data_IF_248541556002
#
_entry.id   IF_248541556002
#
_cell.length_a   1.000
_cell.length_b   1.000
_cell.length_c   1.000
_cell.angle_alpha   90.00
_cell.angle_beta   90.00
_cell.angle_gamma   90.00
#
_symmetry.space_group_name_H-M   'P 1'
#
loop_
_entity.id
_entity.type
_entity.pdbx_description
1 polymer ?
#
# COMPACT_ATOMS: atom_id res chain seq x y z
N UNK A 1 6.51 -4.47 10.09
CA UNK A 1 5.63 -5.44 9.70
C UNK A 1 6.76 -5.92 8.28
N UNK A 2 7.74 -5.67 7.38
CA UNK A 2 8.49 -6.28 6.60
C UNK A 2 9.84 -5.74 6.62
N UNK A 3 10.62 -6.21 8.02
CA UNK A 3 12.11 -5.28 8.01
C UNK A 3 12.97 -6.53 7.16
N UNK A 4 14.21 -5.79 6.41
CA UNK A 4 14.84 -5.91 5.18
C UNK A 4 14.65 -6.35 4.11
N UNK A 5 13.60 -6.49 4.10
CA UNK A 5 13.15 -7.25 2.63
C UNK A 5 12.53 -6.30 1.45
N UNK A 6 12.57 -6.51 -0.06
CA UNK A 6 12.60 -5.64 -0.84
C UNK A 6 10.67 -4.39 -0.68
N UNK A 7 10.16 -5.56 -0.37
CA UNK A 7 8.48 -4.27 0.31
C UNK A 7 8.95 -3.78 1.06
N UNK A 8 9.96 -3.50 2.61
CA UNK A 8 9.95 -2.83 3.28
C UNK A 8 10.30 -1.50 3.17
N UNK A 9 10.94 -1.49 1.66
CA UNK A 9 12.14 -0.09 1.36
C UNK A 9 11.57 0.89 1.02
N UNK A 10 11.78 1.77 0.94
CA UNK A 10 11.07 3.31 0.45
C UNK A 10 11.22 3.12 -1.03
N UNK A 11 10.44 3.54 -1.56
CA UNK A 11 9.99 3.10 -2.61
C UNK A 11 10.89 5.00 -3.84
N UNK A 12 11.04 6.41 -2.63
CA UNK A 12 11.94 7.19 -3.18
C UNK A 12 13.44 6.62 -2.88
N UNK A 13 13.93 5.43 -1.93
CA UNK A 13 15.05 5.30 -1.87
C UNK A 13 15.53 6.15 -0.64
N UNK A 14 16.94 6.28 -0.51
CA UNK A 14 17.52 6.99 0.26
C UNK A 14 18.52 8.43 -0.57
N UNK A 15 18.47 9.88 0.30
CA UNK A 15 19.20 10.80 -0.30
C UNK A 15 21.06 10.27 -1.14
N UNK A 16 21.42 9.38 -0.25
CA UNK A 16 22.79 8.54 -0.92
C UNK A 16 22.55 8.42 -1.82
N UNK A 17 21.60 6.84 -2.25
CA UNK A 17 21.50 6.39 -3.36
C UNK A 17 20.75 7.22 -4.47
N UNK A 18 19.73 8.09 -4.53
CA UNK A 18 19.53 8.64 -5.25
C UNK A 18 20.59 9.66 -5.97
N UNK A 19 21.29 10.74 -5.09
CA UNK A 19 22.50 11.15 -5.65
C UNK A 19 23.53 10.30 -6.60
N UNK A 20 23.41 8.40 -6.38
CA UNK A 20 24.80 7.73 -6.95
C UNK A 20 23.96 6.97 -8.18
N UNK A 21 22.77 7.48 -8.52
CA UNK A 21 22.39 7.14 -10.00
C UNK A 21 22.79 7.24 -11.01
N UNK A 22 23.32 6.77 -12.07
CA UNK A 22 23.90 7.06 -13.38
C UNK A 22 22.71 6.59 -14.37
N UNK A 23 22.99 7.30 -15.80
CA UNK A 23 22.45 7.37 -16.91
C UNK A 23 21.91 5.92 -17.13
N UNK A 24 23.52 5.20 -16.93
CA UNK A 24 23.15 3.54 -17.49
C UNK A 24 22.75 2.91 -16.84
N UNK A 25 22.86 3.07 -15.45
CA UNK A 25 21.84 2.09 -14.24
C UNK A 25 20.35 2.49 -14.80
N UNK A 26 20.26 3.34 -15.04
CA UNK A 26 18.77 3.95 -15.33
C UNK A 26 17.84 2.89 -16.69
N UNK A 27 19.05 3.08 -17.65
CA UNK A 27 18.99 2.35 -19.05
C UNK A 27 18.94 0.82 -18.96
N UNK A 28 19.64 0.29 -17.96
CA UNK A 28 19.79 -0.92 -17.92
C UNK A 28 18.98 -1.62 -16.57
N UNK A 29 17.94 -0.20 -16.07
CA UNK A 29 17.15 -0.88 -15.19
C UNK A 29 15.92 -0.96 -16.67
N UNK A 30 15.60 0.03 -17.30
CA UNK A 30 14.35 0.00 -18.17
C UNK A 30 14.80 -1.57 -19.11
N UNK A 31 16.06 -1.99 -19.56
CA UNK A 31 15.84 -3.17 -20.15
C UNK A 31 15.62 -4.36 -19.63
N UNK A 32 16.02 -4.73 -18.18
CA UNK A 32 15.94 -5.47 -17.67
C UNK A 32 14.38 -5.96 -16.94
N UNK A 33 13.99 -4.33 -16.84
CA UNK A 33 12.51 -4.70 -15.80
C UNK A 33 11.33 -4.62 -17.24
N UNK A 34 11.48 -4.02 -18.04
CA UNK A 34 10.37 -3.95 -19.08
C UNK A 34 10.42 -5.04 -20.07
N UNK A 35 9.30 -5.81 -20.20
CA UNK A 35 8.99 -6.46 -21.53
C UNK A 35 7.44 -6.61 -21.75
N UNK A 36 6.86 -6.50 -22.90
CA UNK A 36 5.66 -6.81 -23.61
C UNK A 36 5.26 -7.57 -22.23
N UNK A 37 5.33 -8.88 -22.16
CA UNK A 37 4.73 -9.56 -20.98
C UNK A 37 4.47 -8.77 -19.72
N UNK A 38 4.94 -8.19 -19.27
CA UNK A 38 5.26 -7.24 -18.39
C UNK A 38 4.28 -6.01 -18.11
N UNK A 39 4.30 -5.41 -19.25
CA UNK A 39 3.32 -4.16 -19.39
C UNK A 39 1.77 -4.31 -20.31
N UNK A 40 0.95 -3.42 -19.96
CA UNK A 40 -0.34 -3.64 -20.08
C UNK A 40 -0.78 -2.48 -20.76
N UNK A 41 -1.58 -1.79 -21.96
CA UNK A 41 -1.87 -0.93 -22.10
C UNK A 41 -3.66 -1.16 -21.94
N UNK A 42 -3.85 0.34 -21.31
CA UNK A 42 -5.33 0.41 -21.40
C UNK A 42 -5.59 1.85 -22.04
N UNK A 43 -6.92 1.66 -22.24
CA UNK A 43 -7.75 2.50 -22.93
C UNK A 43 -9.15 2.40 -22.66
N UNK A 44 -9.69 3.77 -22.26
CA UNK A 44 -11.20 3.96 -21.82
C UNK A 44 -12.10 5.10 -22.51
N UNK A 45 -13.08 5.26 -23.06
CA UNK A 45 -14.12 5.93 -23.41
C UNK A 45 -14.47 6.04 -24.78
N UNK A 46 -14.76 6.37 -25.91
CA UNK A 46 -15.12 5.98 -27.35
C UNK A 46 -14.01 5.95 -28.20
N UNK A 47 -13.34 4.50 -27.95
CA UNK A 47 -12.30 3.72 -28.58
C UNK A 47 -12.98 2.21 -28.81
N UNK A 48 -12.32 2.28 -30.56
CA UNK A 48 -12.78 0.82 -31.39
C UNK A 48 -11.65 0.13 -30.95
N UNK A 49 -11.92 -1.43 -29.81
CA UNK A 49 -10.73 -1.79 -29.56
C UNK A 49 -9.70 -2.39 -30.99
N UNK A 50 -10.63 -3.09 -32.24
CA UNK A 50 -9.61 -3.40 -32.94
C UNK A 50 -8.52 -2.36 -33.54
N UNK A 51 -9.22 -1.11 -33.51
CA UNK A 51 -8.61 0.24 -34.12
C UNK A 51 -7.21 0.20 -33.34
N UNK A 52 -7.61 0.79 -31.86
CA UNK A 52 -6.60 0.54 -31.02
C UNK A 52 -5.62 -0.59 -31.05
N UNK A 53 -5.76 -1.94 -30.87
CA UNK A 53 -4.80 -3.15 -30.64
C UNK A 53 -4.28 -2.93 -32.24
N UNK A 54 -4.30 -2.45 -33.16
CA UNK A 54 -3.81 -2.52 -34.40
C UNK A 54 -2.75 -1.31 -34.43
N UNK A 55 -3.37 -0.53 -33.78
CA UNK A 55 -2.23 1.02 -33.07
C UNK A 55 -1.21 0.30 -32.31
N UNK A 56 -1.41 -0.28 -31.22
CA UNK A 56 -0.67 -0.70 -30.12
C UNK A 56 0.47 -1.66 -31.10
N UNK A 57 -0.25 -2.25 -31.90
CA UNK A 57 0.70 -3.31 -32.65
C UNK A 57 1.85 -2.21 -33.85
N UNK A 58 1.10 -1.84 -34.37
CA UNK A 58 2.03 -0.75 -35.22
C UNK A 58 3.27 0.04 -34.60
N UNK A 59 2.85 0.46 -33.27
CA UNK A 59 3.76 0.97 -32.67
C UNK A 59 4.98 0.77 -31.44
N UNK A 60 4.34 -0.15 -30.94
CA UNK A 60 4.83 -1.72 -29.89
C UNK A 60 4.89 -2.91 -30.11
N UNK A 61 4.43 -3.42 -31.58
CA UNK A 61 4.89 -4.60 -31.75
C UNK A 61 6.58 -5.30 -31.87
N UNK A 62 7.11 -4.23 -32.35
CA UNK A 62 9.06 -4.55 -32.53
C UNK A 62 9.51 -4.27 -30.52
N UNK A 63 8.66 -4.27 -29.93
CA UNK A 63 9.28 -3.97 -28.43
C UNK A 63 9.57 -5.85 -27.96
N UNK A 64 10.72 -5.42 -27.02
CA UNK A 64 11.28 -7.01 -26.54
C UNK A 64 9.91 -7.49 -25.88
N UNK A 65 9.93 -9.16 -26.10
CA UNK A 65 8.84 -9.42 -25.77
C UNK A 65 9.30 -9.91 -24.21
N UNK A 66 10.24 -10.21 -23.62
CA UNK A 66 10.82 -10.46 -22.28
C UNK A 66 12.04 -9.65 -21.55
N UNK A 67 10.95 -9.81 -20.24
CA UNK A 67 12.19 -8.97 -19.42
C UNK A 67 12.95 -9.74 -18.93
N UNK A 68 14.22 -9.60 -18.30
CA UNK A 68 15.17 -10.28 -17.65
C UNK A 68 15.27 -10.07 -16.35
N UNK A 69 14.36 -10.44 -15.51
CA UNK A 69 13.51 -9.90 -14.64
C UNK A 69 13.45 -11.26 -13.51
N UNK A 70 14.01 -11.09 -12.67
CA UNK A 70 14.38 -12.19 -11.46
C UNK A 70 12.25 -12.73 -10.60
N UNK A 71 11.89 -13.55 -10.10
CA UNK A 71 10.99 -13.77 -9.77
C UNK A 71 11.42 -12.97 -8.35
N UNK A 72 10.09 -12.35 -7.46
CA UNK A 72 10.71 -12.06 -6.20
C UNK A 72 10.55 -13.17 -5.18
N UNK A 73 10.97 -12.67 -4.06
CA UNK A 73 11.08 -13.51 -2.76
C UNK A 73 9.77 -13.02 -2.60
N UNK A 74 9.04 -14.31 -1.89
CA UNK A 74 7.76 -14.13 -1.09
C UNK A 74 7.85 -12.76 0.21
N UNK A 75 6.90 -12.22 0.45
CA UNK A 75 6.69 -11.15 1.37
C UNK A 75 6.57 -12.02 2.63
N UNK A 76 7.48 -12.14 3.69
CA UNK A 76 7.23 -12.53 5.02
C UNK A 76 6.69 -11.56 5.90
N UNK A 77 5.72 -11.46 6.55
CA UNK A 77 5.44 -10.21 7.70
C UNK A 77 5.80 -10.64 9.48
N UNK A 78 7.18 -9.80 9.37
CA UNK A 78 7.12 -10.22 10.66
C UNK A 78 6.95 -9.10 12.05
N UNK A 79 5.82 -8.37 11.52
CA UNK A 79 5.50 -7.41 12.39
C UNK A 79 6.83 -6.09 12.85
N UNK A 80 6.55 -5.98 14.05
CA UNK A 80 7.25 -5.56 14.83
C UNK A 80 7.03 -3.92 15.47
N UNK A 81 7.59 -2.90 15.80
CA UNK A 81 7.12 -1.62 16.33
C UNK A 81 8.29 -0.71 15.52
N UNK A 82 8.00 0.66 15.54
CA UNK A 82 8.70 1.96 15.27
C UNK A 82 8.14 2.95 15.84
N UNK A 83 9.05 4.07 16.85
CA UNK A 83 8.71 4.43 17.12
C UNK A 83 9.58 6.19 17.16
N UNK A 84 9.07 7.21 16.29
CA UNK A 84 10.05 8.47 15.90
C UNK A 84 9.23 9.70 16.39
N UNK A 85 10.19 10.39 17.08
CA UNK A 85 9.58 11.99 17.50
C UNK A 85 9.89 12.22 16.65
N UNK A 86 8.80 13.63 16.08
CA UNK A 86 8.65 14.46 15.36
C UNK A 86 7.96 15.71 16.02
N UNK A 87 8.50 16.75 15.66
CA UNK A 87 7.63 17.72 15.82
C UNK A 87 6.46 18.15 15.01
N UNK A 88 5.47 17.58 15.61
CA UNK A 88 3.84 17.36 14.84
C UNK A 88 2.62 18.14 16.03
N UNK A 89 2.14 18.95 15.47
CA UNK A 89 0.62 18.72 16.42
C UNK A 89 -0.04 17.76 16.89
N UNK A 90 -0.35 16.62 16.21
CA UNK A 90 -0.76 15.46 16.36
C UNK A 90 0.51 14.01 16.36
N UNK A 91 0.18 13.31 17.81
CA UNK A 91 0.63 12.26 17.22
C UNK A 91 -0.10 10.92 16.54
N UNK A 92 0.94 10.79 15.52
CA UNK A 92 0.44 9.91 14.50
C UNK A 92 0.40 8.36 14.73
N UNK A 93 -0.42 7.31 15.26
CA UNK A 93 -0.69 5.64 15.68
C UNK A 93 -0.91 5.05 14.21
N UNK A 94 -0.04 4.22 13.32
CA UNK A 94 -0.42 3.21 13.31
C UNK A 94 -0.31 1.72 13.46
N UNK A 95 -1.06 0.89 13.80
CA UNK A 95 -1.58 -0.61 13.95
C UNK A 95 -1.86 -1.20 13.20
N UNK A 96 -0.84 -2.22 12.31
CA UNK A 96 -1.15 -3.02 11.49
C UNK A 96 -0.63 -4.25 11.58
N UNK A 97 -1.59 -5.07 10.98
CA UNK A 97 -1.90 -6.78 10.74
C UNK A 97 -1.28 -6.93 9.78
N UNK A 98 -1.04 -8.49 9.59
CA UNK A 98 -0.86 -9.12 8.24
C UNK A 98 -2.40 -9.19 7.20
N UNK A 99 -2.15 -8.62 6.74
CA UNK A 99 -3.55 -8.66 5.35
C UNK A 99 -3.33 -9.74 4.50
N UNK A 100 -4.68 -9.74 3.47
CA UNK A 100 -5.00 -10.81 2.12
C UNK A 100 -4.31 -10.17 1.14
N UNK A 101 -3.22 -11.12 0.19
CA UNK A 101 -3.12 -10.59 -1.05
C UNK A 101 -3.85 -10.48 -1.62
N UNK A 102 -4.21 -9.69 -2.74
CA UNK A 102 -4.71 -9.18 -4.09
C UNK A 102 -5.71 -10.61 -4.94
N UNK A 103 -4.79 -11.82 -5.04
CA UNK A 103 -5.86 -12.70 -5.63
C UNK A 103 -6.38 -13.99 -4.97
N UNK A 104 -6.20 -13.63 -3.45
CA UNK A 104 -6.75 -14.44 -2.49
C UNK A 104 -8.37 -13.78 -2.52
N UNK A 105 -9.18 -15.19 -2.48
CA UNK A 105 -10.81 -15.18 -1.79
C UNK A 105 -11.05 -14.23 -1.16
N UNK A 106 -9.94 -14.04 -0.31
CA UNK A 106 -10.52 -13.31 1.41
C UNK A 106 -9.75 -12.24 1.07
N UNK A 107 -9.28 -10.97 0.19
CA UNK A 107 -9.22 -10.24 -0.12
C UNK A 107 -10.25 -9.07 -0.12
N UNK A 108 -11.33 -9.66 -0.62
CA UNK A 108 -12.86 -8.73 -0.39
C UNK A 108 -12.93 -8.83 0.76
N UNK A 109 -13.15 -10.03 1.91
CA UNK A 109 -13.35 -9.58 2.91
C UNK A 109 -12.82 -8.62 3.80
N UNK A 110 -11.41 -8.80 3.98
CA UNK A 110 -11.00 -7.53 4.38
C UNK A 110 -11.02 -5.74 4.09
N UNK A 111 -11.26 -6.32 2.50
CA UNK A 111 -11.82 -4.94 2.36
C UNK A 111 -13.12 -4.22 3.15
N UNK A 112 -14.35 -4.87 2.89
CA UNK A 112 -15.41 -5.08 3.65
C UNK A 112 -14.97 -5.05 5.38
N UNK A 113 -14.30 -5.62 5.59
CA UNK A 113 -14.14 -5.25 7.51
C UNK A 113 -13.04 -3.41 7.32
N UNK A 114 -12.43 -3.65 7.25
CA UNK A 114 -11.71 -2.32 6.90
C UNK A 114 -12.99 -1.13 6.20
N UNK A 115 -14.17 -1.41 5.84
CA UNK A 115 -15.10 -0.29 5.67
C UNK A 115 -16.11 -0.02 6.92
N UNK A 116 -16.11 -1.49 7.58
CA UNK A 116 -16.92 -2.04 9.00
C UNK A 116 -16.05 -0.69 10.20
N UNK A 117 -15.09 -0.96 9.77
CA UNK A 117 -14.35 -1.06 11.24
C UNK A 117 -14.14 0.48 10.82
N UNK A 118 -13.87 1.73 10.09
CA UNK A 118 -13.11 2.69 9.96
C UNK A 118 -13.16 3.21 8.42
N UNK A 119 -14.13 2.74 7.42
CA UNK A 119 -14.41 3.05 5.71
C UNK A 119 -15.41 4.26 5.71
N UNK A 120 -15.53 5.18 6.76
CA UNK A 120 -16.52 6.31 6.63
C UNK A 120 -17.27 6.55 8.69
N UNK A 121 -18.43 7.49 8.30
CA UNK A 121 -18.56 7.94 9.49
C UNK A 121 -19.74 7.11 10.17
N UNK A 122 -20.30 6.35 9.60
CA UNK A 122 -21.24 4.66 10.15
C UNK A 122 -20.26 3.65 10.68
N UNK A 123 -18.31 4.26 10.65
CA UNK A 123 -17.84 2.85 10.79
C UNK A 123 -18.03 2.86 12.39
N UNK A 124 -17.61 1.60 12.91
CA UNK A 124 -17.18 1.59 14.31
C UNK A 124 -16.32 2.48 15.51
N UNK A 125 -15.22 2.62 14.92
CA UNK A 125 -14.10 3.17 14.85
C UNK A 125 -14.06 4.82 14.96
N UNK A 126 -15.34 5.57 13.87
CA UNK A 126 -15.65 6.66 13.99
C UNK A 126 -16.66 7.17 14.53
N UNK A 127 -17.66 6.23 15.03
CA UNK A 127 -18.44 6.19 16.05
C UNK A 127 -18.14 6.00 17.55
N UNK A 128 -17.12 4.83 17.88
CA UNK A 128 -16.26 4.59 19.28
C UNK A 128 -15.29 6.00 19.88
N UNK A 129 -14.43 5.97 18.66
CA UNK A 129 -13.48 6.87 19.01
C UNK A 129 -13.87 8.61 18.93
N UNK A 130 -14.23 8.77 17.15
CA UNK A 130 -14.47 10.43 17.29
C UNK A 130 -16.01 10.82 18.12
N UNK A 131 -16.66 10.02 17.75
CA UNK A 131 -18.58 10.29 17.86
C UNK A 131 -18.59 10.70 19.82
N UNK A 132 -18.54 8.94 20.21
CA UNK A 132 -18.70 9.24 21.24
C UNK A 132 -17.85 9.65 22.44
N UNK A 133 -16.10 9.73 21.81
CA UNK A 133 -14.78 9.91 23.20
C UNK A 133 -14.48 11.04 22.98
N UNK A 134 -14.28 11.59 21.28
CA UNK A 134 -13.63 12.63 21.47
C UNK A 134 -12.36 12.92 20.58
N UNK A 135 -11.94 11.45 21.09
CA UNK A 135 -10.49 10.81 21.07
C UNK A 135 -9.58 11.41 19.98
N UNK A 136 -10.44 11.47 19.17
CA UNK A 136 -9.47 11.85 17.77
C UNK A 136 -10.18 12.60 16.65
N UNK A 137 -9.70 13.42 15.69
CA UNK A 137 -10.22 14.02 14.93
C UNK A 137 -10.06 12.78 13.55
N UNK A 138 -9.19 12.03 13.43
CA UNK A 138 -9.22 11.35 11.95
C UNK A 138 -8.93 9.53 12.55
N UNK A 139 -9.52 8.87 12.37
CA UNK A 139 -9.08 7.51 12.57
C UNK A 139 -10.18 6.81 11.12
N UNK A 140 -9.42 5.83 10.76
CA UNK A 140 -9.64 5.33 9.47
C UNK A 140 -9.32 3.88 9.45
N UNK A 141 -9.92 2.37 8.79
CA UNK A 141 -8.75 1.25 8.40
C UNK A 141 -8.76 1.40 7.45
N UNK A 142 -7.65 0.80 6.91
CA UNK A 142 -7.51 -0.18 5.31
C UNK A 142 -6.81 -1.16 4.84
N UNK A 143 -6.87 -1.97 4.32
CA UNK A 143 -6.74 -2.86 3.76
C UNK A 143 -5.64 -2.44 2.24
N UNK A 144 -4.49 -2.87 2.28
CA UNK A 144 -3.38 -2.70 1.06
C UNK A 144 -2.77 -4.12 0.30
N UNK A 145 -3.55 -4.73 -0.26
CA UNK A 145 -2.98 -6.55 -1.05
C UNK A 145 -2.10 -5.90 -1.63
N UNK A 146 -1.04 -6.47 -1.52
CA UNK A 146 0.00 -6.84 -2.29
C UNK A 146 -0.42 -8.33 -3.21
N UNK A 147 0.99 -8.18 -4.14
CA UNK A 147 0.60 -10.03 -5.00
C UNK A 147 0.70 -11.15 -4.05
N UNK A 148 1.29 -11.28 -3.29
CA UNK A 148 1.94 -12.22 -2.28
C UNK A 148 1.02 -12.07 -0.60
N UNK A 149 1.25 -10.80 -0.27
CA UNK A 149 1.09 -10.46 0.91
C UNK A 149 -0.27 -9.00 1.12
N UNK A 150 -0.35 -8.63 2.41
CA UNK A 150 -1.19 -7.63 2.57
C UNK A 150 -0.82 -7.10 3.99
N UNK A 151 -1.17 -6.10 4.06
CA UNK A 151 -1.44 -5.07 5.25
C UNK A 151 -2.56 -4.80 5.66
N UNK A 152 -3.58 -4.80 6.73
CA UNK A 152 -4.44 -4.60 7.90
C UNK A 152 -3.82 -3.63 8.66
N UNK A 153 -4.78 -2.45 8.51
CA UNK A 153 -4.35 -1.29 9.23
C UNK A 153 -5.18 -0.59 10.28
N UNK A 154 -5.16 0.55 11.61
CA UNK A 154 -6.05 1.16 11.57
C UNK A 154 -4.74 2.57 11.48
N UNK A 155 -5.33 3.35 11.33
CA UNK A 155 -4.55 4.73 11.71
C UNK A 155 -5.50 5.25 12.43
N UNK A 156 -4.97 6.54 13.36
CA UNK A 156 -5.32 7.33 14.58
C UNK A 156 -4.29 8.52 14.11
N UNK A 157 -4.57 9.76 14.41
CA UNK A 157 -4.19 11.46 15.13
C UNK A 157 -5.00 11.52 16.18
N UNK A 158 -4.42 12.24 17.30
CA UNK A 158 -4.72 12.36 18.60
C UNK A 158 -3.54 13.31 19.09
N UNK A 159 -4.08 13.75 20.47
CA UNK A 159 -3.42 14.23 21.09
C UNK A 159 -1.74 13.54 21.89
N UNK A 160 -1.17 13.51 22.29
CA UNK A 160 0.35 12.88 23.12
C UNK A 160 -0.48 12.71 24.35
N UNK A 161 -1.26 12.93 24.95
CA UNK A 161 -2.28 12.74 26.28
C UNK A 161 -2.67 11.59 26.53
N UNK A 162 -3.56 11.41 24.41
CA UNK A 162 -4.58 10.40 24.92
C UNK A 162 -4.48 9.45 24.10
N UNK A 163 -3.06 9.38 23.77
CA UNK A 163 -2.81 7.94 23.15
C UNK A 163 -3.03 7.07 23.92
N UNK A 164 -3.03 6.72 25.52
CA UNK A 164 -3.08 5.91 26.18
C UNK A 164 -4.63 5.74 26.65
N UNK A 165 -5.89 6.18 25.95
CA UNK A 165 -7.14 6.06 26.33
C UNK A 165 -7.18 5.35 24.82
N UNK A 166 -6.66 6.18 23.66
CA UNK A 166 -6.86 5.63 22.59
C UNK A 166 -6.73 4.17 21.37
N UNK A 167 -5.99 3.85 22.05
CA UNK A 167 -5.20 2.29 21.62
C UNK A 167 -6.34 1.23 22.38
N UNK A 168 -6.28 1.50 23.64
CA UNK A 168 -7.44 0.25 24.03
C UNK A 168 -8.30 0.42 23.28
N UNK A 169 -9.61 1.55 23.38
CA UNK A 169 -10.70 1.72 22.23
C UNK A 169 -10.37 1.44 20.97
N UNK A 170 -9.35 1.70 20.22
CA UNK A 170 -9.17 0.98 19.25
C UNK A 170 -8.90 -0.77 18.66
N UNK A 171 -8.36 -1.26 19.97
CA UNK A 171 -7.96 -2.61 19.74
C UNK A 171 -9.46 -3.62 20.35
N UNK A 172 -10.39 -3.00 21.27
CA UNK A 172 -11.12 -3.56 21.55
C UNK A 172 -12.54 -3.12 20.55
N UNK A 173 -12.52 -2.43 19.37
CA UNK A 173 -13.37 -2.53 18.35
C UNK A 173 -12.57 -3.58 17.25
N UNK A 174 -11.80 -4.20 17.03
CA UNK A 174 -10.86 -5.03 16.22
C UNK A 174 -11.38 -6.80 17.01
N UNK A 175 -12.29 -6.50 17.99
CA UNK A 175 -12.50 -8.03 18.42
C UNK A 175 -14.00 -8.13 18.12
#
# INVERSE_FOLDING_TARGET
AFRHQTIGRSILGTPETVKSFTSKQLHDFIERQYGAERMVIVAAGDIKHDKFVREVENRLGGFRSKADSTIPQYAQYVGGDFREDRDLMDAQIVLGFEGRAYHVRDFYASQVLSMILGGGMSSRLFQEVREKRGLCYSVYAFHWGFSDTGIFGVHAATGQSDIAKLVPVIIDELQ
#
